data_IF_691778869044
#
_entry.id   IF_691778869044
#
_cell.length_a   1.000
_cell.length_b   1.000
_cell.length_c   1.000
_cell.angle_alpha   90.00
_cell.angle_beta   90.00
_cell.angle_gamma   90.00
#
_symmetry.space_group_name_H-M   'P 1'
#
loop_
_entity.id
_entity.type
_entity.pdbx_description
1 polymer ?
#
# COMPACT_ATOMS: atom_id res chain seq x y z
N UNK A 1 3.87 -39.51 13.09
CA UNK A 1 3.84 -40.67 14.45
C UNK A 1 2.46 -39.24 15.00
N UNK A 2 1.57 -40.08 15.71
CA UNK A 2 0.74 -39.50 16.02
C UNK A 2 1.17 -38.58 17.71
N UNK A 3 1.63 -37.45 17.63
CA UNK A 3 1.71 -36.27 18.96
C UNK A 3 0.45 -36.89 19.69
N UNK A 4 0.65 -37.74 20.66
CA UNK A 4 -0.40 -38.13 21.85
C UNK A 4 -0.12 -36.43 22.85
N UNK A 5 -2.04 -35.85 23.07
CA UNK A 5 -1.78 -34.77 23.93
C UNK A 5 -2.27 -35.41 25.18
N UNK A 6 -1.42 -34.25 26.19
CA UNK A 6 -1.72 -34.80 27.09
C UNK A 6 -2.24 -33.21 28.27
N UNK A 7 -2.95 -33.07 29.30
CA UNK A 7 -3.47 -32.43 29.86
C UNK A 7 -2.54 -31.72 31.39
N UNK A 8 -1.97 -31.00 31.13
CA UNK A 8 -1.67 -30.21 32.19
C UNK A 8 -2.36 -29.17 32.84
N UNK A 9 -2.10 -29.60 34.51
CA UNK A 9 -2.70 -28.79 35.56
C UNK A 9 -1.63 -28.45 36.42
N UNK A 10 -1.43 -27.11 36.73
CA UNK A 10 -0.59 -26.63 37.71
C UNK A 10 -1.19 -25.48 38.93
N UNK A 11 -0.85 -26.27 39.87
CA UNK A 11 -1.81 -25.85 40.72
C UNK A 11 -0.90 -25.16 42.07
N UNK A 12 -0.97 -23.51 42.57
CA UNK A 12 -0.40 -22.61 43.31
C UNK A 12 -1.24 -21.65 43.71
N UNK A 13 -0.48 -20.73 43.61
CA UNK A 13 -1.14 -18.98 44.25
C UNK A 13 -2.15 -18.69 42.90
N UNK A 14 -1.41 -19.38 42.06
CA UNK A 14 -2.16 -19.21 40.27
C UNK A 14 -2.45 -20.12 39.74
N UNK A 15 -3.90 -20.84 38.92
CA UNK A 15 -3.78 -22.29 38.51
C UNK A 15 -3.88 -21.85 37.09
N UNK A 16 -2.88 -23.59 36.56
CA UNK A 16 -3.03 -22.62 35.08
C UNK A 16 -3.84 -24.67 34.51
N UNK A 17 -4.26 -24.49 33.10
CA UNK A 17 -4.88 -25.52 32.41
C UNK A 17 -4.29 -25.40 31.15
N UNK A 18 -3.62 -26.34 30.28
CA UNK A 18 -3.76 -26.36 29.21
C UNK A 18 -3.53 -27.92 28.72
N UNK A 19 -3.86 -28.36 27.10
CA UNK A 19 -3.46 -29.31 26.49
C UNK A 19 -2.42 -29.25 25.66
N UNK A 20 -1.02 -30.44 25.99
CA UNK A 20 0.44 -29.78 25.70
C UNK A 20 0.67 -31.46 24.91
N UNK A 21 1.75 -31.12 24.01
CA UNK A 21 2.23 -32.58 23.67
C UNK A 21 3.46 -33.05 24.65
N UNK A 22 3.36 -34.54 24.50
CA UNK A 22 4.09 -35.62 24.98
C UNK A 22 5.67 -34.73 25.36
N UNK A 23 6.16 -34.37 24.57
CA UNK A 23 7.45 -34.01 24.54
C UNK A 23 7.88 -32.61 25.37
N UNK A 24 6.34 -31.94 25.26
CA UNK A 24 6.41 -30.40 26.20
C UNK A 24 6.25 -30.59 27.73
N UNK A 25 5.33 -31.55 28.16
CA UNK A 25 4.98 -31.81 29.44
C UNK A 25 6.38 -32.66 29.83
N UNK A 26 7.47 -33.39 29.08
CA UNK A 26 8.61 -34.50 29.52
C UNK A 26 9.62 -32.75 30.17
N UNK A 27 9.66 -31.74 29.48
CA UNK A 27 10.44 -30.37 29.15
C UNK A 27 10.09 -30.13 30.51
N UNK A 28 8.70 -30.01 30.88
CA UNK A 28 8.43 -29.20 31.80
C UNK A 28 8.24 -29.75 33.40
N UNK A 29 8.57 -31.39 33.23
CA UNK A 29 8.43 -32.19 34.13
C UNK A 29 9.90 -31.72 34.79
N UNK A 30 11.08 -32.39 33.77
CA UNK A 30 12.44 -31.95 34.12
C UNK A 30 12.59 -30.56 34.56
N UNK A 31 12.19 -29.62 34.28
CA UNK A 31 12.64 -28.52 34.68
C UNK A 31 11.81 -28.10 36.20
N UNK A 32 10.67 -28.99 36.41
CA UNK A 32 9.98 -28.86 37.88
C UNK A 32 10.79 -29.35 39.01
N UNK A 33 11.52 -30.86 38.20
CA UNK A 33 12.51 -32.15 39.05
C UNK A 33 13.27 -31.14 39.87
N UNK A 34 14.02 -30.37 38.83
CA UNK A 34 15.34 -29.64 39.29
C UNK A 34 15.48 -28.54 40.28
N UNK A 35 14.23 -28.67 40.57
CA UNK A 35 14.22 -27.50 41.72
C UNK A 35 13.83 -27.44 43.30
N UNK A 36 14.38 -28.34 43.76
CA UNK A 36 14.75 -28.02 45.33
C UNK A 36 15.91 -28.35 45.93
N UNK A 37 17.21 -27.66 45.37
CA UNK A 37 18.05 -26.91 46.41
C UNK A 37 19.45 -26.38 45.25
N UNK A 38 19.14 -25.16 45.04
CA UNK A 38 21.00 -24.85 45.40
C UNK A 38 21.40 -24.45 43.91
N UNK A 39 21.26 -23.02 43.76
CA UNK A 39 23.01 -22.46 42.67
C UNK A 39 22.85 -22.95 41.41
N UNK A 40 22.33 -21.56 40.68
CA UNK A 40 22.41 -21.67 39.02
C UNK A 40 23.47 -22.20 38.62
N UNK A 41 24.13 -23.02 38.47
CA UNK A 41 25.28 -23.46 37.49
C UNK A 41 24.64 -23.66 36.06
N UNK A 42 24.55 -23.28 34.85
CA UNK A 42 24.30 -23.84 33.38
C UNK A 42 25.10 -25.01 33.59
N UNK A 43 24.21 -25.85 32.71
CA UNK A 43 24.26 -27.35 32.48
C UNK A 43 25.37 -27.28 31.08
N UNK A 44 26.35 -28.10 31.32
CA UNK A 44 27.65 -28.24 30.56
C UNK A 44 26.83 -28.79 29.41
N UNK A 45 26.86 -28.38 28.12
CA UNK A 45 25.95 -28.56 27.06
C UNK A 45 27.50 -29.75 26.56
N UNK A 46 27.50 -31.04 26.79
CA UNK A 46 28.57 -31.96 26.00
C UNK A 46 28.66 -31.90 24.87
N UNK A 47 29.69 -31.45 24.14
CA UNK A 47 30.14 -31.33 23.15
C UNK A 47 30.15 -32.20 21.79
N UNK A 48 29.27 -32.72 20.67
CA UNK A 48 29.69 -32.83 19.95
C UNK A 48 30.05 -31.78 18.80
N UNK A 49 31.45 -32.11 18.57
CA UNK A 49 32.20 -31.02 17.67
C UNK A 49 31.73 -30.71 16.38
N UNK A 50 30.84 -29.71 16.55
CA UNK A 50 30.02 -28.52 15.93
C UNK A 50 31.33 -27.83 15.09
N UNK A 51 31.80 -27.32 14.15
CA UNK A 51 33.30 -26.32 13.90
C UNK A 51 32.99 -25.06 14.55
N UNK A 52 34.41 -24.86 15.44
CA UNK A 52 34.06 -23.46 16.26
C UNK A 52 33.86 -22.30 15.01
N UNK A 53 32.84 -21.85 15.19
CA UNK A 53 32.17 -20.45 14.33
C UNK A 53 33.07 -19.52 15.73
N UNK A 54 33.74 -18.28 15.21
CA UNK A 54 34.03 -17.57 16.54
C UNK A 54 32.56 -16.79 16.97
N UNK A 55 32.74 -17.13 18.08
CA UNK A 55 31.71 -16.32 19.49
C UNK A 55 32.36 -14.62 19.26
N UNK A 56 31.92 -13.69 18.06
CA UNK A 56 31.98 -12.70 17.32
C UNK A 56 30.95 -11.95 19.22
N UNK A 57 31.62 -11.60 19.51
CA UNK A 57 30.68 -10.12 20.87
C UNK A 57 30.40 -9.47 19.47
N UNK A 58 28.47 -9.44 19.49
CA UNK A 58 28.34 -8.66 18.42
C UNK A 58 28.09 -7.02 19.16
N UNK A 59 28.91 -6.14 19.08
CA UNK A 59 28.57 -5.10 19.79
C UNK A 59 27.08 -4.74 19.36
N UNK A 60 26.75 -4.51 20.85
CA UNK A 60 25.42 -3.93 20.66
C UNK A 60 25.28 -2.60 20.01
N UNK A 61 24.96 -1.97 18.54
CA UNK A 61 25.16 -0.80 17.90
C UNK A 61 24.03 0.06 18.60
N UNK A 62 24.38 0.60 19.94
CA UNK A 62 23.61 1.26 20.96
C UNK A 62 23.88 2.63 20.62
N UNK A 63 22.94 3.63 19.61
CA UNK A 63 22.89 4.97 19.26
C UNK A 63 23.67 5.78 20.50
N UNK A 64 24.79 6.24 20.76
CA UNK A 64 25.12 7.87 21.61
C UNK A 64 24.86 8.76 21.47
N UNK A 65 23.92 9.00 20.16
CA UNK A 65 23.00 10.23 20.16
C UNK A 65 21.76 10.29 18.86
N UNK A 66 21.32 10.99 19.05
CA UNK A 66 20.13 11.01 17.47
C UNK A 66 20.79 10.72 16.19
N UNK A 67 21.75 11.44 16.29
CA UNK A 67 22.59 11.88 15.10
C UNK A 67 23.00 10.24 14.70
N UNK A 68 23.74 9.83 15.72
CA UNK A 68 24.31 8.48 15.44
C UNK A 68 23.44 7.30 14.78
N UNK A 69 21.89 8.05 15.74
CA UNK A 69 20.78 6.64 15.36
C UNK A 69 20.70 6.47 13.97
N UNK A 70 20.74 7.65 13.27
CA UNK A 70 20.27 8.14 11.73
C UNK A 70 21.36 7.52 11.25
N UNK A 71 22.58 7.80 11.46
CA UNK A 71 23.75 7.61 10.46
C UNK A 71 24.32 5.93 10.86
N UNK A 72 23.87 5.07 11.61
CA UNK A 72 24.30 3.80 12.15
C UNK A 72 22.99 2.95 11.67
N UNK A 73 21.56 3.45 11.38
CA UNK A 73 20.68 2.80 10.65
C UNK A 73 20.70 3.03 8.97
N UNK A 74 21.53 4.25 8.69
CA UNK A 74 21.14 4.56 7.42
C UNK A 74 19.99 5.38 6.68
N UNK A 75 19.35 5.58 7.72
CA UNK A 75 18.05 6.08 7.35
C UNK A 75 17.96 7.47 6.68
N UNK A 76 17.36 7.36 5.73
CA UNK A 76 17.33 8.66 4.52
C UNK A 76 15.86 9.15 4.35
N UNK A 77 15.17 8.38 4.31
CA UNK A 77 13.33 9.18 4.61
C UNK A 77 13.12 9.42 5.43
N UNK A 78 11.91 10.23 5.45
CA UNK A 78 11.26 10.54 6.54
C UNK A 78 10.81 9.27 7.72
N UNK A 79 10.59 8.43 7.05
CA UNK A 79 9.49 7.41 7.56
C UNK A 79 10.51 6.26 8.17
N UNK A 80 12.15 6.30 7.98
CA UNK A 80 13.27 5.35 8.22
C UNK A 80 13.52 6.41 9.15
N UNK A 81 13.29 7.58 9.30
CA UNK A 81 14.01 8.81 10.53
C UNK A 81 12.86 8.27 11.83
N UNK A 82 11.90 8.41 11.43
CA UNK A 82 10.95 8.03 12.61
C UNK A 82 11.37 7.04 13.15
N UNK A 83 11.26 5.31 12.14
CA UNK A 83 11.76 4.22 12.90
C UNK A 83 13.32 4.68 13.87
N UNK A 84 14.07 5.25 12.86
CA UNK A 84 15.56 5.57 14.06
C UNK A 84 15.18 5.93 15.55
N UNK A 85 14.64 7.09 15.19
CA UNK A 85 14.01 8.06 16.54
C UNK A 85 13.13 7.06 17.55
N UNK A 86 12.72 6.31 17.05
CA UNK A 86 11.69 5.32 18.19
C UNK A 86 12.49 4.16 18.58
N UNK A 87 13.26 3.67 17.54
CA UNK A 87 14.94 2.96 18.48
C UNK A 87 15.21 3.42 19.59
N UNK A 88 16.11 4.91 19.38
CA UNK A 88 16.62 5.58 19.88
C UNK A 88 16.04 5.42 21.37
N UNK A 89 14.76 6.18 21.26
CA UNK A 89 13.84 6.19 22.61
C UNK A 89 13.79 5.34 23.33
N UNK A 90 13.20 4.04 22.95
CA UNK A 90 13.24 2.74 23.03
C UNK A 90 14.75 2.05 23.97
N UNK A 91 15.69 2.22 23.18
CA UNK A 91 17.03 2.07 23.73
C UNK A 91 17.54 1.75 25.59
N UNK A 92 16.90 2.98 25.57
CA UNK A 92 17.44 3.44 27.55
C UNK A 92 15.95 2.51 28.30
N UNK A 93 15.46 1.63 27.58
CA UNK A 93 14.92 0.38 28.35
C UNK A 93 13.76 0.82 29.09
N UNK A 94 13.53 1.94 29.13
CA UNK A 94 12.08 2.75 30.34
C UNK A 94 10.92 2.67 29.78
N UNK A 95 10.86 2.53 28.52
CA UNK A 95 9.40 2.03 27.69
C UNK A 95 9.54 1.32 26.63
N UNK A 96 8.41 0.80 26.77
CA UNK A 96 8.06 -0.58 25.68
C UNK A 96 7.35 0.27 24.36
N UNK A 97 7.06 1.21 24.50
CA UNK A 97 6.21 1.86 23.98
C UNK A 97 6.48 3.61 23.53
N UNK A 98 6.31 4.37 22.77
CA UNK A 98 6.23 5.47 21.96
C UNK A 98 5.08 5.92 21.49
N UNK A 99 5.01 7.78 21.57
CA UNK A 99 4.04 8.30 21.34
C UNK A 99 3.92 9.45 19.75
N UNK A 100 3.66 9.60 19.04
CA UNK A 100 3.93 10.44 17.64
C UNK A 100 4.35 12.03 18.43
N UNK A 101 4.27 12.07 19.22
CA UNK A 101 4.62 13.29 20.23
C UNK A 101 5.62 13.21 20.45
N UNK A 102 6.27 12.11 21.10
CA UNK A 102 7.93 12.27 21.62
C UNK A 102 8.75 12.04 20.25
N UNK A 103 8.22 11.52 19.55
CA UNK A 103 9.03 11.86 17.95
C UNK A 103 9.41 13.05 17.84
N UNK A 104 8.11 13.77 17.20
CA UNK A 104 8.61 15.08 16.28
C UNK A 104 9.78 16.05 17.15
N UNK A 105 9.93 16.65 18.63
CA UNK A 105 10.91 17.32 18.83
C UNK A 105 12.48 16.93 18.59
N UNK A 106 12.50 15.32 18.58
CA UNK A 106 13.66 14.80 18.36
C UNK A 106 14.34 15.27 16.72
N UNK A 107 13.59 15.29 15.44
CA UNK A 107 13.95 15.72 14.78
C UNK A 107 14.65 17.39 14.69
N UNK A 108 14.24 18.08 15.28
CA UNK A 108 14.82 19.05 15.35
C UNK A 108 16.22 18.99 16.63
N UNK A 109 16.00 18.33 17.35
CA UNK A 109 17.00 18.30 18.40
C UNK A 109 18.17 17.60 17.35
N UNK A 110 18.09 16.67 16.02
CA UNK A 110 18.85 16.08 15.44
C UNK A 110 19.75 17.16 14.33
N UNK A 111 18.84 18.43 14.35
CA UNK A 111 19.18 19.48 13.44
C UNK A 111 18.19 18.90 11.90
N UNK A 112 17.32 17.77 11.83
CA UNK A 112 16.38 17.67 10.47
C UNK A 112 15.75 18.02 10.79
N UNK A 113 15.09 18.38 9.29
CA UNK A 113 14.20 19.20 8.68
C UNK A 113 12.79 17.81 9.29
N UNK A 114 11.91 18.71 10.11
CA UNK A 114 10.51 18.23 10.63
C UNK A 114 9.97 17.97 9.12
N UNK A 115 8.94 16.71 9.25
CA UNK A 115 8.05 16.32 8.48
C UNK A 115 7.44 17.08 8.06
N UNK A 116 6.63 17.88 6.56
CA UNK A 116 5.33 18.69 6.94
C UNK A 116 4.10 18.05 6.96
N UNK A 117 4.06 16.45 6.48
CA UNK A 117 3.27 15.57 6.85
C UNK A 117 3.95 14.27 7.90
N UNK A 118 4.16 14.58 9.09
CA UNK A 118 4.31 12.88 9.86
C UNK A 118 3.56 12.51 10.22
N UNK A 119 2.05 12.65 10.48
CA UNK A 119 1.20 11.46 9.94
C UNK A 119 1.57 11.02 8.88
N UNK A 120 1.50 11.51 8.13
CA UNK A 120 1.71 10.24 6.57
C UNK A 120 2.94 9.69 6.20
N UNK A 121 4.18 10.17 6.97
CA UNK A 121 5.57 9.52 7.16
C UNK A 121 5.47 7.80 8.16
N UNK A 122 4.57 8.61 9.26
CA UNK A 122 4.52 7.38 10.31
C UNK A 122 3.63 6.45 9.51
N UNK A 123 2.13 6.42 9.12
CA UNK A 123 1.41 5.11 8.41
C UNK A 123 1.98 4.83 7.35
N UNK A 124 3.13 5.55 6.83
CA UNK A 124 4.19 4.69 5.70
C UNK A 124 4.86 3.55 6.73
N UNK A 125 5.56 4.20 7.99
CA UNK A 125 6.06 3.21 8.60
C UNK A 125 5.31 1.73 9.13
N UNK A 126 4.21 2.49 9.54
CA UNK A 126 2.97 1.19 9.76
C UNK A 126 2.78 0.40 8.84
N UNK A 127 3.09 0.56 7.58
CA UNK A 127 2.28 0.04 6.31
C UNK A 127 3.45 -0.69 5.92
N UNK A 128 5.08 -0.45 6.30
CA UNK A 128 6.02 -1.03 5.78
C UNK A 128 6.24 -2.06 7.16
N UNK A 129 5.28 -2.11 7.80
CA UNK A 129 5.14 -3.04 9.16
C UNK A 129 6.94 -2.65 10.17
N UNK A 130 7.20 -1.38 10.31
CA UNK A 130 8.14 -1.61 11.00
C UNK A 130 7.23 -0.79 12.18
N UNK A 131 6.46 -0.21 12.73
CA UNK A 131 6.20 0.39 13.92
C UNK A 131 4.50 -0.47 13.82
N UNK A 132 4.32 -1.08 15.26
CA UNK A 132 3.23 -1.72 15.65
C UNK A 132 1.93 -0.58 16.38
N UNK A 133 0.62 -0.52 16.60
CA UNK A 133 -0.05 0.02 17.13
C UNK A 133 -0.20 -0.41 18.14
N UNK A 134 0.01 -0.19 19.78
CA UNK A 134 -0.11 -0.61 20.48
C UNK A 134 -1.33 -0.83 21.35
N UNK A 135 -1.83 -1.24 22.35
CA UNK A 135 -3.19 -1.51 23.17
C UNK A 135 -4.09 -0.36 23.38
N UNK A 136 -3.30 1.02 23.09
CA UNK A 136 -3.72 2.11 23.66
C UNK A 136 -3.53 2.89 23.00
N UNK A 137 -4.55 3.52 22.29
CA UNK A 137 -4.94 4.69 21.40
C UNK A 137 -3.73 5.61 20.89
N UNK A 138 -3.04 5.58 20.54
CA UNK A 138 -2.07 6.56 20.10
C UNK A 138 -0.31 5.97 20.41
N UNK A 139 -0.38 4.58 21.41
CA UNK A 139 0.89 4.08 21.81
C UNK A 139 1.19 3.37 20.28
N UNK A 140 2.81 3.27 20.14
CA UNK A 140 3.10 2.81 18.87
C UNK A 140 4.26 1.60 19.56
N UNK A 141 5.10 0.77 18.81
CA UNK A 141 5.98 0.07 19.21
C UNK A 141 6.84 -0.41 18.04
N UNK A 142 8.14 -0.65 18.59
CA UNK A 142 8.89 -1.31 17.25
C UNK A 142 8.73 -2.81 17.24
N UNK A 143 8.61 -3.53 15.70
CA UNK A 143 8.43 -4.87 15.34
C UNK A 143 9.57 -5.38 15.37
N UNK A 144 9.31 -6.37 15.60
CA UNK A 144 10.82 -7.31 15.07
C UNK A 144 11.18 -7.16 13.51
N UNK A 145 10.81 -6.97 12.85
CA UNK A 145 11.25 -6.30 11.60
C UNK A 145 12.06 -4.88 11.31
N UNK A 146 11.23 -4.26 12.51
CA UNK A 146 12.34 -2.58 12.83
C UNK A 146 14.00 -3.51 13.04
N UNK A 147 13.72 -3.91 13.79
CA UNK A 147 14.86 -4.30 14.77
C UNK A 147 15.59 -4.91 13.78
N UNK A 148 16.13 -5.47 13.12
CA UNK A 148 16.38 -6.14 11.94
C UNK A 148 16.94 -5.13 10.68
N UNK A 149 16.13 -4.32 10.07
CA UNK A 149 16.41 -3.24 10.21
C UNK A 149 17.18 -2.19 10.25
N UNK A 150 16.69 -1.53 11.76
CA UNK A 150 17.91 -0.97 12.41
C UNK A 150 19.61 -1.42 12.41
N UNK A 151 19.42 -2.82 12.92
CA UNK A 151 20.65 -3.42 12.83
C UNK A 151 21.28 -3.19 11.56
N UNK A 152 20.81 -3.99 10.60
CA UNK A 152 21.19 -4.09 9.55
C UNK A 152 21.42 -3.09 8.03
N UNK A 153 20.75 -1.83 8.98
CA UNK A 153 20.50 -0.80 8.01
C UNK A 153 19.01 -0.82 7.04
N UNK A 154 18.98 0.52 6.63
CA UNK A 154 17.44 0.91 5.68
C UNK A 154 18.15 0.24 4.50
N UNK A 155 20.03 0.89 4.33
CA UNK A 155 19.89 0.32 2.74
C UNK A 155 19.82 -0.81 2.07
N UNK A 156 19.68 -2.39 3.10
CA UNK A 156 19.68 -3.33 2.22
C UNK A 156 18.15 -3.69 1.52
N UNK A 157 17.34 -3.03 2.21
CA UNK A 157 15.81 -3.02 2.13
C UNK A 157 15.45 -2.03 0.73
N UNK A 158 16.28 -1.07 0.84
CA UNK A 158 15.92 -0.12 0.00
C UNK A 158 16.19 -0.68 -1.68
N UNK A 159 15.14 -0.60 -2.97
CA UNK A 159 15.89 -0.99 -4.36
C UNK A 159 16.74 -0.04 -4.68
N UNK A 160 17.68 -0.43 -5.42
CA UNK A 160 18.76 -0.19 -5.98
C UNK A 160 18.13 0.67 -6.97
N UNK A 161 18.94 1.96 -6.66
CA UNK A 161 18.51 3.29 -7.54
C UNK A 161 19.28 2.70 -8.62
N UNK A 162 18.09 3.08 -9.79
CA UNK A 162 18.26 2.26 -11.04
C UNK A 162 17.26 0.86 -11.63
N UNK A 163 17.14 0.43 -10.62
CA UNK A 163 16.12 -0.96 -10.83
C UNK A 163 14.62 0.64 -10.14
N UNK A 164 14.20 1.23 -11.86
CA UNK A 164 12.67 1.22 -11.60
C UNK A 164 11.45 -0.03 -11.01
N UNK A 165 11.35 0.62 -9.65
CA UNK A 165 10.56 -0.94 -9.52
C UNK A 165 9.77 -1.56 -10.40
N UNK A 166 9.61 -2.64 -11.22
CA UNK A 166 9.12 -3.33 -11.36
C UNK A 166 7.82 -3.28 -11.18
N UNK A 167 6.89 -2.52 -11.48
CA UNK A 167 5.76 -2.33 -11.31
C UNK A 167 5.13 -3.24 -11.85
N UNK A 168 5.04 -4.62 -11.16
CA UNK A 168 3.97 -5.93 -11.63
C UNK A 168 3.01 -4.83 -11.66
N UNK A 169 2.54 -4.64 -13.04
CA UNK A 169 1.38 -4.62 -13.77
C UNK A 169 0.74 -5.35 -12.85
N UNK A 170 -0.16 -5.54 -11.97
CA UNK A 170 -1.61 -5.31 -10.94
C UNK A 170 -1.98 -5.07 -12.16
N UNK A 171 -2.03 -5.77 -13.57
CA UNK A 171 -3.08 -5.95 -14.10
C UNK A 171 -3.96 -6.33 -13.26
N UNK A 172 -4.93 -4.97 -12.79
CA UNK A 172 -6.32 -4.95 -12.03
C UNK A 172 -6.64 -5.44 -13.49
N UNK A 173 -6.86 -6.59 -13.54
CA UNK A 173 -8.11 -7.64 -14.35
C UNK A 173 -9.10 -6.51 -14.49
N UNK A 174 -9.23 -5.69 -15.66
CA UNK A 174 -10.25 -4.49 -15.95
C UNK A 174 -11.21 -5.27 -15.34
N UNK A 175 -12.03 -4.95 -14.28
CA UNK A 175 -13.05 -5.79 -13.65
C UNK A 175 -14.07 -5.74 -15.12
N UNK A 176 -14.42 -6.60 -15.57
CA UNK A 176 -15.23 -6.85 -16.76
C UNK A 176 -16.56 -5.94 -16.47
N UNK A 177 -16.21 -4.17 -17.05
CA UNK A 177 -17.30 -3.81 -17.35
C UNK A 177 -18.88 -4.31 -17.42
N UNK A 178 -19.71 -4.08 -17.07
CA UNK A 178 -20.65 -4.92 -17.06
C UNK A 178 -21.68 -3.85 -17.91
N UNK A 179 -22.13 -3.97 -19.33
CA UNK A 179 -23.09 -3.52 -20.43
C UNK A 179 -23.92 -2.52 -19.52
N UNK A 180 -23.94 -1.14 -19.86
CA UNK A 180 -24.76 -0.34 -18.94
C UNK A 180 -26.49 -0.77 -19.79
N UNK A 181 -27.47 -1.07 -18.87
CA UNK A 181 -28.86 -0.89 -19.16
C UNK A 181 -28.85 0.04 -20.32
N UNK A 182 -28.87 1.23 -21.07
CA UNK A 182 -28.19 2.34 -21.96
C UNK A 182 -28.21 1.64 -23.46
N UNK A 183 -27.23 0.54 -22.92
CA UNK A 183 -27.05 -0.81 -24.65
C UNK A 183 -27.91 -1.64 -24.23
N UNK A 184 -28.45 -2.21 -23.63
CA UNK A 184 -29.11 -3.22 -23.01
C UNK A 184 -29.30 -4.19 -24.62
N UNK A 185 -30.67 -2.83 -25.62
CA UNK A 185 -30.50 -3.29 -26.90
C UNK A 185 -29.98 -3.33 -28.14
N UNK A 186 -28.67 -2.95 -28.05
CA UNK A 186 -27.65 -2.61 -29.11
C UNK A 186 -26.79 -3.94 -29.12
N UNK A 187 -27.46 -4.67 -30.28
CA UNK A 187 -26.05 -5.48 -30.15
C UNK A 187 -24.89 -5.09 -31.02
N UNK A 188 -24.58 -4.32 -31.93
CA UNK A 188 -23.72 -4.21 -32.54
C UNK A 188 -23.31 -2.39 -32.49
N UNK A 189 -22.03 -1.69 -31.88
CA UNK A 189 -21.60 -0.57 -32.00
C UNK A 189 -20.91 -0.62 -32.98
N UNK A 190 -21.44 0.79 -33.50
CA UNK A 190 -20.59 1.00 -35.20
C UNK A 190 -19.18 1.20 -34.96
N UNK A 191 -18.27 0.72 -35.62
CA UNK A 191 -16.96 1.07 -35.56
C UNK A 191 -16.81 3.02 -36.39
N UNK A 192 -17.60 2.96 -37.62
CA UNK A 192 -17.31 4.04 -38.11
C UNK A 192 -18.81 5.09 -38.49
N UNK A 193 -18.38 6.26 -38.25
CA UNK A 193 -20.03 7.21 -38.22
C UNK A 193 -19.84 7.96 -39.40
N UNK A 194 -20.68 8.15 -40.70
CA UNK A 194 -20.42 8.80 -41.52
C UNK A 194 -19.86 10.23 -41.62
N UNK A 195 -18.89 10.54 -42.18
CA UNK A 195 -18.42 12.05 -42.20
C UNK A 195 -17.51 12.24 -41.01
N UNK A 196 -17.09 11.22 -39.99
CA UNK A 196 -16.56 11.85 -38.93
C UNK A 196 -14.96 10.79 -38.92
N UNK A 197 -13.84 10.82 -38.27
CA UNK A 197 -12.77 10.08 -38.45
C UNK A 197 -13.32 9.11 -37.50
N UNK A 198 -12.58 7.51 -38.05
CA UNK A 198 -12.55 6.37 -36.83
C UNK A 198 -12.27 6.87 -35.63
N UNK A 199 -12.91 6.09 -34.61
CA UNK A 199 -12.57 6.31 -33.44
C UNK A 199 -10.39 6.05 -32.69
N UNK A 200 -9.86 5.57 -33.39
CA UNK A 200 -8.70 5.09 -33.56
C UNK A 200 -7.84 6.04 -33.88
N UNK A 201 -8.21 6.50 -35.07
CA UNK A 201 -7.57 7.66 -35.47
C UNK A 201 -7.51 8.99 -34.46
N UNK A 202 -8.35 9.77 -34.07
CA UNK A 202 -8.61 10.45 -32.84
C UNK A 202 -7.38 10.58 -31.95
N UNK A 203 -6.54 11.45 -31.91
CA UNK A 203 -5.64 11.76 -30.72
C UNK A 203 -5.83 11.97 -29.61
N UNK A 204 -6.86 12.58 -29.28
CA UNK A 204 -6.77 13.19 -27.69
C UNK A 204 -8.30 12.62 -27.73
N UNK A 205 -8.33 12.44 -25.90
CA UNK A 205 -8.96 11.47 -25.23
C UNK A 205 -10.42 12.41 -25.37
N UNK A 206 -10.21 13.69 -25.37
CA UNK A 206 -11.71 14.77 -25.18
C UNK A 206 -12.45 14.22 -26.44
N UNK A 207 -11.28 14.53 -27.10
CA UNK A 207 -12.57 14.12 -28.61
C UNK A 207 -12.74 12.87 -29.01
N UNK A 208 -12.11 11.86 -28.66
CA UNK A 208 -12.76 10.60 -28.30
C UNK A 208 -14.10 10.34 -27.75
N UNK A 209 -13.79 11.14 -26.14
CA UNK A 209 -15.19 11.24 -25.58
C UNK A 209 -16.59 11.95 -26.69
N UNK A 210 -16.19 12.91 -27.31
CA UNK A 210 -17.44 13.19 -28.18
C UNK A 210 -17.43 12.39 -29.05
N UNK A 211 -17.02 11.64 -29.72
CA UNK A 211 -16.95 10.77 -30.96
C UNK A 211 -17.64 9.62 -30.24
N UNK A 212 -17.89 9.15 -29.04
CA UNK A 212 -18.43 8.13 -28.09
C UNK A 212 -20.18 9.08 -27.79
N UNK A 213 -20.12 9.95 -27.67
CA UNK A 213 -21.44 10.61 -27.57
C UNK A 213 -21.98 10.86 -28.38
N UNK A 214 -21.42 11.10 -29.90
CA UNK A 214 -22.23 11.11 -31.02
C UNK A 214 -22.67 10.07 -31.87
N UNK A 215 -21.68 8.76 -31.23
CA UNK A 215 -21.95 7.35 -31.89
C UNK A 215 -23.49 7.33 -31.05
N UNK A 216 -23.47 7.64 -30.06
CA UNK A 216 -24.30 7.18 -28.83
C UNK A 216 -26.17 8.08 -29.37
N UNK A 217 -25.59 9.26 -29.99
CA UNK A 217 -27.00 10.04 -30.75
C UNK A 217 -27.24 9.27 -31.69
N UNK A 218 -26.66 8.31 -32.54
CA UNK A 218 -27.18 7.78 -33.85
C UNK A 218 -27.41 6.15 -33.49
N UNK A 219 -27.18 5.96 -32.49
CA UNK A 219 -28.05 4.63 -32.17
C UNK A 219 -29.44 5.18 -30.71
N UNK A 220 -29.91 6.38 -30.82
CA UNK A 220 -31.18 7.01 -30.41
C UNK A 220 -30.75 7.05 -29.08
N UNK A 221 -29.77 6.94 -28.30
CA UNK A 221 -29.47 7.21 -27.29
C UNK A 221 -29.21 8.59 -26.88
N UNK A 222 -30.09 9.52 -25.93
CA UNK A 222 -29.98 10.83 -26.19
C UNK A 222 -28.97 11.48 -25.13
N UNK A 223 -28.36 10.62 -23.92
CA UNK A 223 -26.89 10.92 -23.88
C UNK A 223 -26.23 10.25 -22.76
N UNK A 224 -24.99 10.05 -22.10
CA UNK A 224 -24.05 9.15 -21.69
C UNK A 224 -24.11 9.87 -20.03
N UNK A 225 -24.19 8.72 -19.29
CA UNK A 225 -23.64 8.99 -17.81
C UNK A 225 -22.39 8.91 -17.91
N UNK A 226 -21.49 9.21 -16.78
CA UNK A 226 -20.19 9.12 -16.96
C UNK A 226 -19.37 7.21 -16.84
N UNK A 227 -20.32 6.75 -16.27
CA UNK A 227 -19.83 5.40 -16.45
C UNK A 227 -20.29 4.95 -18.15
N UNK A 228 -21.30 5.21 -18.96
CA UNK A 228 -21.60 4.95 -19.74
C UNK A 228 -20.53 5.26 -21.01
N UNK A 229 -20.19 6.94 -21.04
CA UNK A 229 -18.23 6.88 -21.47
C UNK A 229 -17.69 6.25 -21.56
N UNK A 230 -17.26 5.69 -20.25
CA UNK A 230 -15.93 5.06 -19.74
C UNK A 230 -16.39 3.43 -20.44
N UNK A 231 -17.58 2.94 -20.13
CA UNK A 231 -18.04 1.55 -21.06
C UNK A 231 -17.60 1.61 -22.53
N UNK A 232 -18.52 2.58 -22.96
CA UNK A 232 -18.03 2.21 -24.32
C UNK A 232 -16.67 3.19 -24.90
N UNK A 233 -16.04 3.51 -24.09
CA UNK A 233 -14.83 4.11 -24.79
C UNK A 233 -13.79 3.01 -24.66
N UNK A 234 -14.13 1.86 -23.45
CA UNK A 234 -13.36 0.58 -23.10
C UNK A 234 -13.69 -0.10 -24.22
N UNK A 235 -14.55 -0.50 -24.46
CA UNK A 235 -14.92 -1.59 -25.78
C UNK A 235 -14.79 -0.86 -26.78
N UNK A 236 -14.36 0.19 -27.10
CA UNK A 236 -13.95 0.87 -28.02
C UNK A 236 -12.15 0.71 -28.07
N UNK A 237 -11.47 0.13 -26.92
CA UNK A 237 -10.20 0.04 -26.64
C UNK A 237 -9.35 0.74 -25.90
N UNK A 238 -9.70 1.89 -25.46
CA UNK A 238 -8.68 3.38 -25.37
C UNK A 238 -9.31 3.60 -23.79
N UNK A 239 -10.69 3.24 -23.18
CA UNK A 239 -10.94 3.54 -22.01
C UNK A 239 -10.62 4.67 -21.06
N UNK A 240 -11.21 5.63 -21.11
CA UNK A 240 -10.97 7.18 -20.86
C UNK A 240 -11.86 6.98 -18.44
N UNK A 241 -10.93 7.01 -18.22
CA UNK A 241 -11.07 6.34 -16.79
C UNK A 241 -12.51 7.83 -16.03
N UNK A 242 -13.30 7.67 -15.25
CA UNK A 242 -14.49 8.69 -15.00
C UNK A 242 -13.67 9.37 -14.45
N UNK A 243 -12.58 9.31 -13.47
CA UNK A 243 -11.89 10.37 -13.12
C UNK A 243 -11.24 11.79 -13.87
N UNK A 244 -11.19 10.91 -15.41
CA UNK A 244 -10.40 12.27 -16.39
C UNK A 244 -11.45 12.72 -17.14
N UNK A 245 -13.10 11.91 -16.96
CA UNK A 245 -14.13 12.23 -18.14
C UNK A 245 -14.84 14.10 -17.11
N UNK A 246 -14.92 14.10 -15.90
CA UNK A 246 -15.00 15.13 -15.60
C UNK A 246 -14.51 16.30 -16.13
N UNK A 247 -12.68 16.52 -16.34
CA UNK A 247 -11.95 17.16 -16.80
C UNK A 247 -12.02 17.72 -18.24
N UNK A 248 -12.54 16.34 -19.04
CA UNK A 248 -12.89 16.23 -20.68
C UNK A 248 -13.95 17.14 -20.51
N UNK A 249 -14.89 16.86 -20.02
CA UNK A 249 -16.30 17.28 -20.07
C UNK A 249 -16.31 18.86 -19.57
N UNK A 250 -15.40 20.01 -19.06
CA UNK A 250 -15.66 21.06 -18.21
C UNK A 250 -14.55 21.53 -19.62
N UNK A 251 -14.03 21.13 -20.10
CA UNK A 251 -13.13 21.51 -21.31
C UNK A 251 -14.10 21.70 -22.60
N UNK A 252 -14.53 20.64 -23.20
CA UNK A 252 -15.59 20.64 -24.24
C UNK A 252 -16.58 21.42 -23.69
N UNK A 253 -17.33 21.64 -22.80
CA UNK A 253 -18.47 22.64 -22.16
C UNK A 253 -17.65 23.63 -22.25
N UNK A 254 -16.48 24.29 -21.74
CA UNK A 254 -16.79 25.54 -21.96
C UNK A 254 -16.32 26.33 -23.65
N UNK A 255 -16.26 25.50 -24.37
CA UNK A 255 -16.00 25.81 -25.69
C UNK A 255 -17.40 25.64 -26.48
N UNK A 256 -18.54 24.72 -25.85
CA UNK A 256 -19.96 24.41 -26.24
C UNK A 256 -19.97 23.35 -27.16
N UNK A 257 -19.28 22.31 -26.98
CA UNK A 257 -19.31 21.13 -27.60
C UNK A 257 -20.13 20.15 -27.23
N UNK A 258 -20.27 20.27 -25.93
CA UNK A 258 -21.22 19.75 -24.88
C UNK A 258 -22.48 20.49 -23.91
N UNK A 259 -23.18 19.62 -23.80
CA UNK A 259 -23.81 20.11 -22.60
C UNK A 259 -24.10 19.08 -21.45
N UNK A 260 -24.83 19.24 -20.63
CA UNK A 260 -25.43 18.27 -19.15
C UNK A 260 -26.86 18.76 -19.07
N UNK A 261 -27.51 17.41 -19.06
CA UNK A 261 -29.05 17.45 -18.83
C UNK A 261 -29.17 17.46 -17.12
N UNK A 262 -30.30 18.66 -16.79
CA UNK A 262 -30.42 18.89 -15.69
C UNK A 262 -31.04 17.92 -15.35
N UNK A 263 -31.88 16.98 -15.85
CA UNK A 263 -33.03 16.09 -15.53
C UNK A 263 -32.07 14.46 -14.72
N UNK A 264 -31.79 14.17 -15.36
CA UNK A 264 -30.44 12.65 -15.64
C UNK A 264 -29.26 13.28 -15.95
N UNK A 265 -28.96 14.01 -15.53
CA UNK A 265 -27.17 14.19 -15.64
C UNK A 265 -26.51 13.69 -16.64
N UNK A 266 -27.07 13.40 -17.52
CA UNK A 266 -26.11 12.95 -18.32
C UNK A 266 -25.53 13.81 -19.43
N UNK A 267 -24.32 13.38 -20.17
CA UNK A 267 -23.93 14.17 -20.94
C UNK A 267 -24.02 14.39 -22.59
N UNK A 268 -24.28 15.12 -22.77
CA UNK A 268 -25.25 15.19 -24.88
C UNK A 268 -23.61 15.81 -25.73
N UNK A 269 -23.87 15.40 -26.85
CA UNK A 269 -22.97 16.32 -27.95
C UNK A 269 -23.70 17.11 -29.03
N UNK A 270 -23.01 18.79 -28.84
CA UNK A 270 -24.21 19.68 -29.23
C UNK A 270 -24.07 19.44 -30.42
N UNK A 271 -24.91 20.68 -32.08
CA UNK A 271 -24.44 20.76 -32.69
C UNK A 271 -23.52 21.39 -33.36
N UNK A 272 -22.39 22.30 -32.71
CA UNK A 272 -21.27 22.33 -32.36
C UNK A 272 -19.98 21.64 -32.49
N UNK A 273 -20.12 20.93 -31.44
CA UNK A 273 -19.26 19.80 -31.25
C UNK A 273 -19.43 18.32 -32.58
N UNK A 274 -20.94 18.50 -33.08
CA UNK A 274 -20.64 17.91 -34.22
C UNK A 274 -19.83 17.92 -35.24
N UNK A 275 -20.12 19.40 -35.52
CA UNK A 275 -19.26 20.05 -36.81
C UNK A 275 -17.88 19.89 -36.30
N UNK A 276 -17.64 19.85 -35.44
CA UNK A 276 -16.39 19.87 -35.05
C UNK A 276 -15.56 18.86 -35.04
N UNK A 277 -16.14 17.40 -34.73
CA UNK A 277 -15.63 16.29 -34.95
C UNK A 277 -15.79 16.16 -36.69
N UNK A 278 -16.41 16.42 -37.18
CA UNK A 278 -16.46 16.15 -38.85
C UNK A 278 -15.07 17.35 -39.38
N UNK A 279 -14.94 18.10 -38.84
CA UNK A 279 -13.95 18.99 -39.29
C UNK A 279 -12.20 18.12 -38.84
N UNK A 280 -12.69 17.62 -38.04
CA UNK A 280 -11.06 16.54 -37.47
C UNK A 280 -11.04 15.52 -38.77
N UNK A 281 -11.48 15.09 -39.55
CA UNK A 281 -11.37 14.27 -40.68
C UNK A 281 -11.11 14.86 -41.87
N UNK A 282 -11.44 15.85 -42.06
CA UNK A 282 -10.64 17.05 -42.96
C UNK A 282 -9.66 17.28 -42.78
N UNK A 283 -8.38 17.72 -41.95
CA UNK A 283 -7.55 18.09 -41.29
C UNK A 283 -6.27 16.64 -41.52
N UNK A 284 -6.71 15.70 -41.74
CA UNK A 284 -5.66 14.65 -41.35
C UNK A 284 -5.68 13.87 -42.89
N UNK A 285 -6.02 14.27 -44.28
CA UNK A 285 -5.84 13.99 -45.59
C UNK A 285 -4.76 15.23 -46.26
#
# INVERSE_FOLDING_TARGET
MDEGLVQLTLTGRVSFSEEITISQAARIIAFVDEGTDGSFAAPSRQQLEEPAVPAGKEPSLRATSLRDAIELSGAKTNAEKIVAFAAYVLQDGSQDTFTADMIKPLFRQAREQQPTGFARDLDKAILAGWIGTGSVKGELYLTAKAEGVIEHGFGVIRPKRGQAPKTRANGKKSRAITKPETFAGIEEIPHEIAGIPAFHSIRLKRDKMLWALRMASEVGVRGLSNADVMWLTDHLGDCIHTRDINGHFQGLRKVGYVNRSASDNTIRITPAGTEYLGSLGQSGK
#
